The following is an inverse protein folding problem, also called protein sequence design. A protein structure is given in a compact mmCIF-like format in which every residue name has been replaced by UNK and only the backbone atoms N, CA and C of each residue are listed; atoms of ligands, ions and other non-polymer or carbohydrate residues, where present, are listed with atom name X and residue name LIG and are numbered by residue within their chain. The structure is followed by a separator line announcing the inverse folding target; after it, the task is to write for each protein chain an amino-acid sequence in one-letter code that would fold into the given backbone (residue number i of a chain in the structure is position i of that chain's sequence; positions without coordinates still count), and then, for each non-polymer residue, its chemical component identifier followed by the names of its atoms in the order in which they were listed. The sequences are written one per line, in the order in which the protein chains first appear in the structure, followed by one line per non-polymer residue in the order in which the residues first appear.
data_IF_593842466368
#
_entry.id   IF_593842466368
#
_cell.length_a   1.000
_cell.length_b   1.000
_cell.length_c   1.000
_cell.angle_alpha   90.00
_cell.angle_beta   90.00
_cell.angle_gamma   90.00
#
_symmetry.space_group_name_H-M   'P 1'
#
loop_
_entity.id
_entity.type
_entity.pdbx_description
1 polymer ?
#
# COMPACT_ATOMS: atom_id res chain seq x y z
N UNK A 1 -1.93 -7.58 12.08
CA UNK A 1 -3.02 -7.24 11.68
C UNK A 1 -2.58 -5.76 12.02
N UNK A 2 -1.85 -4.96 10.55
CA UNK A 2 -1.40 -3.57 11.04
C UNK A 2 -0.60 -2.86 9.68
N UNK A 3 -1.56 -2.75 9.11
CA UNK A 3 -2.07 -2.30 7.76
C UNK A 3 -1.32 -1.36 7.02
N UNK A 4 -0.70 -0.03 7.55
CA UNK A 4 -0.29 1.09 7.75
C UNK A 4 1.23 0.71 8.20
N UNK A 5 1.62 -0.23 9.01
CA UNK A 5 2.73 -0.72 9.36
C UNK A 5 3.41 -1.36 8.15
N UNK A 6 2.56 -2.15 7.61
CA UNK A 6 2.56 -2.97 6.54
C UNK A 6 3.40 -2.04 5.47
N UNK A 7 2.40 -1.29 5.28
CA UNK A 7 2.99 -0.30 3.90
C UNK A 7 3.68 0.55 3.89
N UNK A 8 4.05 1.28 5.66
CA UNK A 8 5.39 1.99 5.85
C UNK A 8 6.61 1.09 5.49
N UNK A 9 6.68 0.27 6.50
CA UNK A 9 7.95 -0.77 6.04
C UNK A 9 7.72 -0.98 4.32
N UNK A 10 6.97 -1.01 3.85
CA UNK A 10 7.41 -1.44 2.10
C UNK A 10 8.06 0.09 1.74
N UNK A 11 7.37 0.94 1.99
CA UNK A 11 7.24 2.31 0.95
C UNK A 11 9.15 2.49 1.70
N UNK A 12 9.51 2.23 3.01
CA UNK A 12 10.64 2.97 3.25
C UNK A 12 11.50 2.12 2.82
N UNK A 13 11.21 0.24 2.61
CA UNK A 13 12.36 -0.30 2.12
C UNK A 13 12.53 -0.18 0.47
N UNK A 14 11.31 0.28 -0.30
CA UNK A 14 11.49 1.09 -1.62
C UNK A 14 12.48 2.45 -1.85
N UNK A 15 12.35 3.16 -0.85
CA UNK A 15 13.38 4.11 -0.92
C UNK A 15 14.73 4.43 -0.82
N UNK A 16 14.82 3.19 0.43
CA UNK A 16 15.83 2.10 0.11
C UNK A 16 16.82 1.52 -1.45
N UNK A 17 15.99 1.45 -2.28
CA UNK A 17 16.27 0.74 -2.97
C UNK A 17 16.02 -0.69 -3.50
N UNK A 18 15.23 -1.03 -2.34
CA UNK A 18 14.43 -2.70 -2.80
C UNK A 18 13.16 -2.59 -3.88
N UNK A 19 12.79 -3.29 -3.94
CA UNK A 19 11.28 -4.09 -4.71
C UNK A 19 10.50 -4.37 -4.07
N UNK A 20 10.02 -4.27 -2.96
CA UNK A 20 9.23 -4.81 -1.98
C UNK A 20 7.65 -5.08 -2.44
N UNK A 21 6.89 -6.76 -2.25
CA UNK A 21 5.60 -6.48 -2.92
C UNK A 21 4.79 -6.67 -1.17
N UNK A 22 4.11 -5.78 -1.00
CA UNK A 22 3.22 -5.74 0.23
C UNK A 22 2.06 -6.07 0.57
N UNK A 23 1.69 -7.71 1.06
CA UNK A 23 0.24 -8.11 1.08
C UNK A 23 -0.61 -7.34 1.92
N UNK A 24 -1.76 -6.92 1.81
CA UNK A 24 -2.97 -6.34 2.49
C UNK A 24 -3.97 -7.41 2.26
N UNK A 25 -4.55 -8.54 3.18
CA UNK A 25 -5.00 -9.57 3.48
C UNK A 25 -6.38 -9.76 2.24
N UNK A 26 -7.27 -8.51 2.20
CA UNK A 26 -7.87 -8.17 1.60
C UNK A 26 -8.51 -6.73 1.23
N UNK A 27 -9.19 -6.43 -0.35
CA UNK A 27 -9.08 -5.04 -0.05
C UNK A 27 -9.92 -4.09 0.62
N UNK A 28 -10.94 -4.35 1.22
CA UNK A 28 -11.33 -3.93 2.15
C UNK A 28 -10.68 -3.70 3.05
N UNK A 29 -9.25 -4.36 3.60
CA UNK A 29 -8.37 -3.79 4.84
C UNK A 29 -7.37 -2.41 4.26
N UNK A 30 -7.94 -1.61 3.07
CA UNK A 30 -6.80 -1.10 2.76
C UNK A 30 -7.15 0.62 3.09
N UNK A 31 -8.68 0.87 3.68
CA UNK A 31 -8.98 1.90 4.75
C UNK A 31 -8.17 1.91 5.65
N UNK A 32 -7.70 1.16 6.22
CA UNK A 32 -6.18 1.23 7.16
C UNK A 32 -5.25 1.58 7.10
N UNK A 33 -4.71 1.60 5.92
CA UNK A 33 -3.85 2.58 5.13
C UNK A 33 -3.81 2.92 4.31
N UNK A 34 -5.07 3.48 3.88
CA UNK A 34 -5.13 4.83 2.58
C UNK A 34 -4.32 5.60 2.30
N UNK A 35 -4.56 6.79 3.34
CA UNK A 35 -4.20 7.71 3.67
C UNK A 35 -2.37 7.73 3.18
N UNK A 36 -1.43 6.68 3.81
CA UNK A 36 -0.02 6.27 3.58
C UNK A 36 -0.21 6.03 1.95
N UNK A 37 -1.20 5.53 1.37
CA UNK A 37 -0.94 4.59 -0.30
C UNK A 37 -1.68 6.03 -1.07
N UNK A 38 -2.16 7.38 -0.26
CA UNK A 38 -2.93 8.52 -1.64
C UNK A 38 -1.31 9.77 -1.06
N UNK A 39 -1.45 9.93 0.54
CA UNK A 39 -1.02 10.92 0.46
C UNK A 39 0.72 10.83 0.46
N UNK A 40 1.37 9.53 0.61
CA UNK A 40 2.62 9.32 0.54
C UNK A 40 3.30 8.74 -0.51
N UNK A 41 3.05 7.66 -0.72
CA UNK A 41 3.53 6.58 -1.79
C UNK A 41 3.08 7.22 -2.99
N UNK A 42 1.44 7.05 -3.58
CA UNK A 42 1.16 7.73 -4.85
C UNK A 42 2.23 8.99 -5.09
N UNK A 43 2.30 10.12 -3.93
CA UNK A 43 2.76 11.43 -4.37
C UNK A 43 4.22 11.82 -4.49
N UNK A 44 4.46 10.95 -3.78
CA UNK A 44 5.90 10.78 -3.21
C UNK A 44 6.93 11.27 -4.81
N UNK A 45 7.20 10.57 -5.75
CA UNK A 45 7.34 11.35 -6.75
C UNK A 45 7.42 12.72 -7.48
N UNK A 46 5.84 13.22 -7.57
CA UNK A 46 5.79 14.27 -7.84
C UNK A 46 6.48 15.38 -6.85
N UNK A 47 5.96 14.83 -5.14
CA UNK A 47 6.14 16.18 -4.26
C UNK A 47 7.91 16.39 -4.52
N UNK A 48 8.61 16.00 -4.91
CA UNK A 48 10.05 15.72 -4.68
C UNK A 48 10.82 15.86 -6.27
N UNK A 49 9.74 16.63 -6.84
CA UNK A 49 10.25 16.59 -8.33
C UNK A 49 10.78 15.36 -9.16
N UNK A 50 10.59 14.29 -8.69
CA UNK A 50 12.12 13.34 -9.43
C UNK A 50 12.88 12.77 -8.17
N UNK A 51 13.41 14.04 -7.16
CA UNK A 51 14.49 13.06 -6.63
C UNK A 51 14.22 11.60 -5.46
N UNK A 52 12.74 11.67 -5.39
CA UNK A 52 12.50 10.29 -4.84
C UNK A 52 11.84 9.11 -5.49
N UNK A 53 11.87 8.20 -5.46
CA UNK A 53 10.19 7.30 -6.12
C UNK A 53 10.73 5.90 -5.23
N UNK A 54 9.46 5.04 -5.24
CA UNK A 54 8.92 4.02 -4.29
C UNK A 54 8.53 2.99 -4.85
N UNK A 55 9.09 2.26 -5.56
CA UNK A 55 8.65 1.10 -6.57
C UNK A 55 8.31 -0.11 -5.68
N UNK A 56 7.03 0.55 -5.12
CA UNK A 56 6.72 -0.60 -4.25
C UNK A 56 5.21 -1.03 -5.10
N UNK A 57 4.82 -2.45 -5.08
CA UNK A 57 4.22 -3.41 -5.44
C UNK A 57 3.34 -3.46 -4.46
N UNK A 58 1.60 -3.10 -4.22
CA UNK A 58 0.45 -3.82 -3.06
C UNK A 58 -0.12 -4.35 -3.59
N UNK A 59 -0.30 -5.95 -2.91
CA UNK A 59 -1.15 -6.68 -3.83
C UNK A 59 -2.47 -6.84 -2.28
N UNK A 60 -3.66 -7.18 -2.81
CA UNK A 60 -4.68 -7.43 -2.13
C UNK A 60 -5.14 -8.72 -2.72
N UNK A 61 -6.22 -9.86 -2.21
CA UNK A 61 -7.05 -10.21 -2.43
C UNK A 61 -8.40 -9.72 -2.82
N UNK A 62 -9.10 -10.14 -4.06
CA UNK A 62 -10.63 -9.08 -4.61
C UNK A 62 -11.59 -10.17 -3.63
N UNK A 63 -12.51 -10.20 -3.37
CA UNK A 63 -13.82 -10.29 -3.41
C UNK A 63 -13.80 -11.95 -3.38
N UNK A 64 -14.39 -12.47 -1.87
CA UNK A 64 -14.94 -13.47 -1.80
C UNK A 64 -16.16 -13.93 -1.49
N UNK A 65 -17.00 -12.78 -1.80
CA UNK A 65 -18.66 -13.09 -1.12
C UNK A 65 -19.09 -13.59 0.48
N UNK A 66 -18.07 -13.46 0.73
CA UNK A 66 -17.82 -14.07 2.46
C UNK A 66 -18.64 -12.49 3.79
N UNK A 67 -19.53 -11.94 3.29
CA UNK A 67 -20.05 -10.95 4.15
C UNK A 67 -19.27 -9.56 3.40
N UNK A 68 -19.72 -8.28 4.55
CA UNK A 68 -19.60 -6.80 3.76
C UNK A 68 -17.97 -6.51 3.99
N UNK A 69 -17.15 -7.41 4.39
CA UNK A 69 -15.61 -7.48 5.09
C UNK A 69 -14.61 -7.67 3.59
N UNK A 70 -15.25 -8.86 3.20
CA UNK A 70 -14.57 -9.68 1.52
C UNK A 70 -15.64 -9.24 0.50
N UNK A 71 -15.94 -8.34 0.20
CA UNK A 71 -17.09 -8.60 -1.20
C UNK A 71 -16.16 -6.97 -1.62
N UNK A 72 -15.16 -6.25 -0.93
CA UNK A 72 -14.59 -4.86 -1.98
C UNK A 72 -13.98 -5.32 -3.04
N UNK A 73 -14.44 -4.88 -4.21
CA UNK A 73 -13.64 -4.48 -5.51
C UNK A 73 -13.07 -3.67 -6.34
#
# INVERSE_FOLDING_TARGET
IREATILGQGIGMSIRGLRPIAEIQYLDYLLYCFQGISDDLATLRYRTKGGQAAPLIVRTRGHRLEGIWHSGS
#
